data_IF_084656110277
#
_entry.id   IF_084656110277
#
_cell.length_a   1.000
_cell.length_b   1.000
_cell.length_c   1.000
_cell.angle_alpha   90.00
_cell.angle_beta   90.00
_cell.angle_gamma   90.00
#
_symmetry.space_group_name_H-M   'P 1'
#
loop_
_entity.id
_entity.type
_entity.pdbx_description
1 polymer ?
#
# COMPACT_ATOMS: atom_id res chain seq x y z
N UNK A 1 -15.35 3.26 3.10
CA UNK A 1 -16.41 3.83 4.18
C UNK A 1 -17.14 3.64 3.93
N UNK A 2 -17.71 5.01 2.99
CA UNK A 2 -19.25 4.67 2.47
C UNK A 2 -20.01 3.75 2.07
N UNK A 3 -19.22 2.72 1.53
CA UNK A 3 -19.64 1.26 0.80
C UNK A 3 -19.67 0.03 2.26
N UNK A 4 -18.71 0.61 3.33
CA UNK A 4 -18.61 -0.48 4.71
C UNK A 4 -18.01 -1.50 4.22
N UNK A 5 -16.80 -1.45 3.11
CA UNK A 5 -16.09 -2.66 3.04
C UNK A 5 -14.87 -2.97 4.02
N UNK A 6 -14.90 -2.08 5.24
CA UNK A 6 -13.94 -2.18 5.93
C UNK A 6 -14.37 -2.24 7.31
N UNK A 7 -15.74 -2.06 7.18
CA UNK A 7 -16.39 -2.55 8.95
C UNK A 7 -16.03 -3.83 9.45
N UNK A 8 -16.00 -4.87 8.81
CA UNK A 8 -15.01 -6.25 9.77
C UNK A 8 -13.86 -6.36 9.85
N UNK A 9 -12.97 -5.19 9.60
CA UNK A 9 -11.60 -5.23 9.77
C UNK A 9 -11.38 -3.95 10.55
N UNK A 10 -12.50 -2.94 11.04
CA UNK A 10 -12.34 -1.77 11.59
C UNK A 10 -12.25 -2.36 13.09
N UNK A 11 -11.29 -2.46 14.39
CA UNK A 11 -11.54 -2.68 15.57
C UNK A 11 -11.75 -1.01 16.47
N UNK A 12 -13.00 -1.50 17.06
CA UNK A 12 -13.39 -0.06 17.45
C UNK A 12 -12.49 0.00 18.92
N UNK A 13 -11.95 1.20 19.42
CA UNK A 13 -10.62 1.50 20.29
C UNK A 13 -11.50 1.84 21.07
N UNK A 14 -11.11 2.34 22.79
CA UNK A 14 -11.53 3.42 23.66
C UNK A 14 -10.04 3.81 23.85
N UNK A 15 -9.83 5.33 23.42
CA UNK A 15 -9.01 6.02 23.87
C UNK A 15 -9.19 6.78 24.79
N UNK A 16 -8.33 7.49 25.62
CA UNK A 16 -8.14 8.67 27.04
C UNK A 16 -8.66 9.68 26.25
N UNK A 17 -9.47 10.10 26.13
CA UNK A 17 -9.66 12.07 26.33
C UNK A 17 -9.58 13.20 27.03
N UNK A 18 -9.84 14.27 26.59
CA UNK A 18 -9.17 15.36 27.82
C UNK A 18 -10.43 15.17 29.27
N UNK A 19 -10.17 15.54 29.98
CA UNK A 19 -10.85 15.76 31.46
C UNK A 19 -11.11 14.28 31.80
N UNK A 20 -10.73 13.45 31.24
CA UNK A 20 -11.02 12.06 31.86
C UNK A 20 -12.35 11.03 31.12
N UNK A 21 -12.15 11.45 30.21
CA UNK A 21 -13.70 10.98 29.16
C UNK A 21 -12.72 9.91 28.66
N UNK A 22 -13.92 9.14 27.60
CA UNK A 22 -13.22 8.11 26.85
C UNK A 22 -13.64 8.72 25.52
N UNK A 23 -13.01 7.91 24.37
CA UNK A 23 -13.70 8.58 23.01
C UNK A 23 -13.22 6.98 22.37
N UNK A 24 -14.23 6.35 21.86
CA UNK A 24 -14.50 5.31 21.17
C UNK A 24 -13.96 5.92 19.66
N UNK A 25 -12.78 4.97 19.38
CA UNK A 25 -11.72 5.38 17.43
C UNK A 25 -12.63 4.24 16.81
N UNK A 26 -13.40 4.59 16.02
CA UNK A 26 -13.86 3.42 15.18
C UNK A 26 -14.06 4.25 13.30
N UNK A 27 -13.24 5.03 13.24
CA UNK A 27 -13.27 6.29 11.99
C UNK A 27 -11.93 6.20 11.77
N UNK A 28 -11.33 5.56 10.38
CA UNK A 28 -10.31 6.48 10.19
C UNK A 28 -10.46 8.10 9.50
N UNK A 29 -9.63 8.93 10.66
CA UNK A 29 -9.49 10.20 10.62
C UNK A 29 -8.87 10.99 9.31
N UNK A 30 -8.41 10.28 8.53
CA UNK A 30 -7.33 10.45 7.89
C UNK A 30 -7.67 11.11 6.71
N UNK A 31 -9.09 10.27 6.40
CA UNK A 31 -10.05 10.32 5.47
C UNK A 31 -10.56 11.46 4.95
N UNK A 32 -10.73 12.39 3.95
CA UNK A 32 -10.88 13.99 4.04
C UNK A 32 -11.76 14.00 2.66
N UNK A 33 -13.28 13.67 2.88
CA UNK A 33 -14.72 13.78 1.95
C UNK A 33 -14.40 14.86 1.59
N UNK A 34 -13.83 16.05 2.22
CA UNK A 34 -14.18 17.26 1.13
C UNK A 34 -13.23 18.11 0.58
N UNK A 35 -11.88 16.66 -0.20
CA UNK A 35 -11.14 16.52 -0.83
C UNK A 35 -11.26 17.11 -2.34
N UNK A 36 -10.89 18.38 -2.96
CA UNK A 36 -10.90 18.72 -4.28
C UNK A 36 -9.54 18.91 -5.02
N UNK A 37 -9.58 18.93 -5.96
CA UNK A 37 -8.90 19.18 -7.14
C UNK A 37 -8.17 20.74 -6.88
N UNK A 38 -9.60 21.55 -7.13
CA UNK A 38 -9.29 23.01 -6.62
C UNK A 38 -8.12 23.41 -4.85
N UNK A 39 -8.81 22.48 -3.97
CA UNK A 39 -8.17 22.61 -2.91
C UNK A 39 -7.12 21.92 -3.02
N UNK A 40 -6.44 20.69 -3.43
CA UNK A 40 -5.24 20.15 -3.52
C UNK A 40 -4.18 21.25 -4.47
N UNK A 41 -4.67 21.91 -5.59
CA UNK A 41 -3.98 22.85 -6.52
C UNK A 41 -3.66 24.36 -5.52
N UNK A 42 -3.96 24.51 -4.53
CA UNK A 42 -3.42 25.63 -3.67
C UNK A 42 -2.71 25.14 -2.40
N UNK A 43 -2.41 23.81 -2.21
CA UNK A 43 -1.39 23.49 -1.17
C UNK A 43 0.27 23.93 -1.80
N UNK A 44 1.15 24.04 -0.75
CA UNK A 44 2.36 24.67 -0.60
C UNK A 44 2.89 23.09 -1.09
N UNK A 45 4.03 23.12 -2.58
CA UNK A 45 5.24 22.35 -2.45
C UNK A 45 5.78 21.66 -0.84
N UNK A 46 5.93 20.82 -0.08
CA UNK A 46 6.71 20.20 0.73
C UNK A 46 8.45 19.91 1.08
N UNK A 47 8.39 20.00 -0.23
CA UNK A 47 10.19 19.64 -0.23
C UNK A 47 11.00 20.30 -0.75
N UNK A 48 10.55 21.17 -2.17
CA UNK A 48 11.15 21.74 -3.22
C UNK A 48 10.17 23.37 -3.63
N UNK A 49 11.01 24.12 -3.51
CA UNK A 49 9.91 25.69 -3.56
C UNK A 49 8.90 25.19 -5.02
N UNK A 50 9.13 24.42 -5.69
CA UNK A 50 8.70 24.43 -7.36
C UNK A 50 8.30 22.72 -7.54
N UNK A 51 8.11 22.38 -6.12
CA UNK A 51 7.80 20.79 -6.22
C UNK A 51 6.50 20.43 -5.98
N UNK A 52 5.99 19.31 -6.96
CA UNK A 52 5.05 18.54 -6.87
C UNK A 52 4.15 17.58 -6.30
N UNK A 53 5.06 17.99 -4.94
CA UNK A 53 4.52 16.99 -3.43
C UNK A 53 4.07 17.51 -2.88
N UNK A 54 3.20 17.88 -1.97
CA UNK A 54 2.07 18.63 -0.99
C UNK A 54 1.42 17.50 -0.02
N UNK A 55 0.93 18.15 0.77
CA UNK A 55 0.25 17.59 1.59
C UNK A 55 -0.84 16.48 1.25
N UNK A 56 -1.78 16.96 0.23
CA UNK A 56 -2.81 16.54 -0.44
C UNK A 56 -2.20 15.39 -1.59
N UNK A 57 -1.40 14.81 -1.95
CA UNK A 57 -0.32 13.96 -2.18
C UNK A 57 0.72 12.70 -1.42
N UNK A 58 0.99 13.10 -0.75
CA UNK A 58 1.94 12.48 0.48
C UNK A 58 0.64 11.88 1.12
N UNK A 59 1.23 10.38 1.95
CA UNK A 59 0.74 9.80 2.66
C UNK A 59 0.60 10.47 4.04
N UNK A 60 0.32 10.07 4.75
CA UNK A 60 0.08 10.15 6.49
C UNK A 60 1.54 9.56 7.28
N UNK A 61 1.82 10.00 8.04
CA UNK A 61 3.18 8.70 9.25
C UNK A 61 1.87 8.47 10.30
N UNK A 62 1.75 7.34 9.97
CA UNK A 62 0.79 6.52 11.33
C UNK A 62 1.40 5.33 11.95
N UNK A 63 1.15 5.20 13.09
CA UNK A 63 1.94 4.40 13.80
C UNK A 63 0.97 2.30 13.53
N UNK A 64 1.45 1.74 13.20
CA UNK A 64 0.94 -0.21 12.64
C UNK A 64 1.99 -0.94 13.11
N UNK A 65 1.19 -2.08 12.92
CA UNK A 65 2.14 -3.27 12.94
C UNK A 65 1.31 -4.47 12.56
N UNK A 66 2.21 -5.06 12.18
CA UNK A 66 1.77 -7.05 11.45
C UNK A 66 2.72 -7.69 11.87
N UNK A 67 1.41 -8.98 12.00
CA UNK A 67 2.19 -9.86 12.32
C UNK A 67 2.31 -11.60 11.10
N UNK A 68 2.74 -11.72 10.63
CA UNK A 68 2.68 -13.36 10.10
C UNK A 68 3.28 -14.06 10.31
N UNK A 69 2.99 -15.62 10.46
CA UNK A 69 3.35 -16.58 11.07
C UNK A 69 4.05 -17.46 9.52
N UNK A 70 5.66 -18.16 9.70
CA UNK A 70 6.29 -18.35 8.21
C UNK A 70 6.03 -19.67 8.53
N UNK A 71 5.83 -21.23 7.90
CA UNK A 71 5.99 -22.24 7.61
C UNK A 71 6.62 -22.61 6.55
N UNK A 72 7.72 -23.88 6.61
CA UNK A 72 7.89 -24.12 5.41
C UNK A 72 6.50 -25.08 4.86
N UNK A 73 6.66 -25.58 3.34
CA UNK A 73 5.63 -26.42 2.79
C UNK A 73 4.98 -27.61 3.40
N UNK A 74 6.65 -28.29 4.00
CA UNK A 74 6.93 -29.69 4.61
C UNK A 74 6.01 -29.61 6.06
N UNK A 75 6.07 -28.89 6.43
CA UNK A 75 5.15 -28.23 8.30
C UNK A 75 3.84 -28.15 7.67
N UNK A 76 3.76 -27.35 7.21
CA UNK A 76 2.86 -26.80 6.61
C UNK A 76 1.76 -28.27 6.17
N UNK A 77 2.15 -28.92 5.22
CA UNK A 77 1.36 -30.37 5.01
C UNK A 77 1.17 -31.13 6.14
N UNK A 78 2.38 -31.50 6.95
CA UNK A 78 1.83 -32.35 8.02
C UNK A 78 1.39 -32.43 8.91
N UNK A 79 1.01 -30.86 9.14
CA UNK A 79 0.35 -30.19 10.40
C UNK A 79 -0.88 -29.95 9.55
N UNK A 80 -1.28 -30.33 8.94
CA UNK A 80 -3.05 -29.65 8.28
C UNK A 80 -3.10 -28.21 7.92
N UNK A 81 -1.80 -27.64 8.17
CA UNK A 81 -2.03 -26.54 7.80
C UNK A 81 -2.64 -26.10 6.70
N UNK A 82 -3.31 -24.94 6.04
CA UNK A 82 -3.88 -24.21 5.19
C UNK A 82 -2.97 -22.72 5.08
N UNK A 83 -2.01 -23.12 4.10
CA UNK A 83 -1.29 -21.61 3.91
C UNK A 83 -2.28 -20.39 3.59
N UNK A 84 -2.26 -19.28 3.81
CA UNK A 84 -2.97 -17.75 2.93
C UNK A 84 -2.16 -17.46 1.52
N UNK A 85 -0.72 -18.45 1.48
CA UNK A 85 0.02 -18.03 0.64
C UNK A 85 1.17 -18.54 0.47
N UNK A 86 2.01 -18.23 -0.66
CA UNK A 86 3.40 -18.79 -0.28
C UNK A 86 4.22 -17.88 -1.24
N UNK A 87 5.46 -17.26 -0.39
CA UNK A 87 6.67 -16.19 -0.48
C UNK A 87 7.31 -17.15 -1.77
N UNK A 88 7.54 -16.74 -3.13
CA UNK A 88 7.96 -17.28 -4.06
C UNK A 88 9.24 -16.55 -4.28
N UNK A 89 9.86 -15.22 -3.64
CA UNK A 89 10.79 -14.75 -3.93
C UNK A 89 10.96 -13.36 -3.35
N UNK A 90 11.83 -12.99 -2.77
CA UNK A 90 11.66 -11.50 -2.28
C UNK A 90 13.08 -10.10 -2.75
N UNK A 91 13.20 -9.03 -2.72
CA UNK A 91 14.28 -8.49 -3.08
C UNK A 91 14.87 -7.13 -1.90
N UNK A 92 15.35 -6.62 -2.09
CA UNK A 92 15.76 -5.36 -2.38
C UNK A 92 16.80 -4.62 -3.04
N UNK A 93 16.60 -3.13 -2.89
CA UNK A 93 17.49 -2.69 -3.64
C UNK A 93 18.02 -1.24 -2.97
N UNK A 94 19.14 -0.50 -3.07
CA UNK A 94 19.46 0.62 -2.53
C UNK A 94 19.41 1.81 -3.70
N UNK A 95 18.99 2.63 -3.39
CA UNK A 95 18.94 3.91 -5.02
C UNK A 95 19.81 5.04 -3.75
N UNK A 96 20.09 6.19 -5.10
CA UNK A 96 20.09 7.31 -4.44
C UNK A 96 19.70 8.37 -3.80
N UNK A 97 20.28 8.36 -2.25
CA UNK A 97 19.15 9.02 -1.44
C UNK A 97 17.99 10.25 -2.24
N UNK A 98 18.45 11.48 -2.64
CA UNK A 98 17.78 12.21 -3.62
C UNK A 98 16.43 11.61 -4.67
N UNK A 99 16.35 10.16 -5.15
CA UNK A 99 15.41 9.80 -6.01
C UNK A 99 15.13 8.67 -5.38
N UNK A 100 14.98 8.64 -3.62
CA UNK A 100 14.37 7.32 -2.90
C UNK A 100 13.24 6.42 -2.91
N UNK A 101 12.50 7.61 -3.94
CA UNK A 101 11.03 6.78 -4.15
C UNK A 101 11.11 6.54 -5.94
N UNK A 102 12.15 6.06 -5.95
CA UNK A 102 12.39 5.01 -7.26
C UNK A 102 12.86 3.46 -6.79
N UNK A 103 13.10 3.70 -5.94
CA UNK A 103 13.82 2.16 -4.89
C UNK A 103 12.83 0.82 -5.19
N UNK A 104 12.01 1.12 -5.39
CA UNK A 104 10.84 0.10 -5.93
C UNK A 104 11.02 -0.55 -7.45
N UNK A 105 11.15 0.23 -8.29
CA UNK A 105 12.25 -0.50 -9.62
C UNK A 105 13.38 -1.16 -9.75
N UNK A 106 14.40 -1.23 -9.03
CA UNK A 106 15.44 -2.30 -9.11
C UNK A 106 15.17 -3.41 -7.96
N UNK A 107 14.25 -3.22 -7.30
CA UNK A 107 13.89 -4.33 -6.28
C UNK A 107 12.68 -5.21 -7.38
N UNK A 108 12.14 -4.59 -7.58
CA UNK A 108 10.99 -5.17 -8.13
C UNK A 108 11.66 -5.87 -9.64
N UNK A 109 12.52 -5.33 -10.23
CA UNK A 109 12.95 -5.59 -11.65
C UNK A 109 13.96 -7.26 -10.85
N UNK A 110 14.66 -6.54 -9.52
CA UNK A 110 15.39 -7.94 -8.84
C UNK A 110 14.41 -9.15 -8.67
N UNK A 111 13.53 -9.08 -7.61
CA UNK A 111 12.34 -10.29 -7.22
C UNK A 111 11.98 -10.72 -8.73
N UNK A 112 11.96 -10.26 -9.94
CA UNK A 112 11.06 -10.92 -11.46
C UNK A 112 12.77 -12.05 -11.44
N UNK A 113 13.51 -11.15 -11.52
CA UNK A 113 14.40 -11.94 -12.31
C UNK A 113 14.70 -12.86 -11.08
N UNK A 114 14.70 -13.52 -9.95
CA UNK A 114 14.90 -14.41 -9.34
C UNK A 114 13.60 -14.87 -8.82
N UNK A 115 12.64 -14.88 -9.63
CA UNK A 115 11.26 -16.06 -9.60
C UNK A 115 11.42 -16.58 -11.33
N UNK A 116 12.13 -16.03 -11.96
CA UNK A 116 11.97 -16.23 -13.69
C UNK A 116 11.06 -15.43 -13.98
N UNK A 117 9.89 -14.63 -13.10
CA UNK A 117 8.60 -14.01 -13.78
C UNK A 117 8.67 -12.61 -14.61
N UNK A 118 7.97 -12.05 -15.38
CA UNK A 118 8.01 -11.23 -16.12
C UNK A 118 6.70 -10.43 -15.39
N UNK A 119 6.56 -9.29 -15.64
CA UNK A 119 5.78 -7.84 -15.14
C UNK A 119 4.48 -8.70 -15.59
N UNK A 120 4.18 -8.75 -16.95
CA UNK A 120 3.37 -9.43 -17.46
C UNK A 120 2.50 -10.33 -16.97
N UNK A 121 3.16 -11.20 -16.35
CA UNK A 121 2.28 -12.58 -15.74
C UNK A 121 2.02 -12.15 -14.37
N UNK A 122 2.32 -10.61 -13.69
CA UNK A 122 1.30 -10.52 -12.24
C UNK A 122 0.37 -10.38 -12.55
N UNK A 123 -0.70 -10.53 -11.89
CA UNK A 123 -2.07 -10.31 -11.94
C UNK A 123 -2.38 -9.16 -10.81
N UNK A 124 -1.59 -9.19 -9.69
CA UNK A 124 -2.16 -8.07 -8.78
C UNK A 124 -1.30 -7.08 -8.42
N UNK A 125 -0.65 -5.96 -8.26
CA UNK A 125 0.44 -5.22 -7.64
C UNK A 125 -0.34 -4.22 -6.81
N UNK A 126 0.29 -4.79 -5.48
CA UNK A 126 0.55 -3.93 -4.01
C UNK A 126 1.42 -3.20 -4.62
N UNK A 127 1.47 -1.33 -4.55
CA UNK A 127 2.53 -0.87 -4.11
C UNK A 127 2.29 0.29 -3.42
N UNK A 128 3.03 0.49 -2.00
CA UNK A 128 2.91 1.59 -1.09
C UNK A 128 3.01 2.90 -2.12
N UNK A 129 1.76 3.65 -1.67
CA UNK A 129 1.98 5.03 -2.07
C UNK A 129 2.23 5.80 -1.26
N UNK A 130 3.47 5.79 -0.97
CA UNK A 130 4.21 6.85 0.23
C UNK A 130 4.01 8.42 -0.07
N UNK A 131 3.59 8.45 -1.97
CA UNK A 131 3.71 10.14 -2.45
C UNK A 131 3.17 9.60 -4.46
N UNK A 132 2.06 10.06 -4.29
CA UNK A 132 1.22 10.27 -5.84
C UNK A 132 2.44 10.20 -6.88
N UNK A 133 3.34 11.33 -6.93
CA UNK A 133 4.53 11.11 -7.51
C UNK A 133 5.33 9.66 -7.75
N UNK A 134 5.38 9.28 -6.80
CA UNK A 134 6.56 7.80 -6.98
C UNK A 134 5.86 6.74 -7.26
N UNK A 135 4.65 6.63 -7.01
CA UNK A 135 3.79 5.51 -7.72
C UNK A 135 4.06 5.39 -8.80
N UNK A 136 3.62 7.21 -9.49
CA UNK A 136 3.46 7.62 -11.10
C UNK A 136 4.93 6.66 -11.54
N UNK A 137 5.60 7.35 -10.98
CA UNK A 137 7.32 7.21 -11.48
C UNK A 137 7.66 5.18 -11.59
N UNK A 138 7.16 4.86 -10.40
CA UNK A 138 7.45 3.32 -10.66
C UNK A 138 6.55 2.86 -11.05
N UNK A 139 5.52 2.77 -11.82
CA UNK A 139 4.50 2.37 -12.75
C UNK A 139 4.92 2.78 -14.10
N UNK A 140 5.28 3.92 -14.51
CA UNK A 140 5.81 4.03 -15.45
C UNK A 140 7.46 3.62 -16.02
N UNK A 141 7.99 3.71 -14.97
CA UNK A 141 9.56 2.52 -15.16
C UNK A 141 9.87 1.21 -15.03
N UNK A 142 8.49 0.34 -15.13
CA UNK A 142 7.93 -0.87 -15.08
C UNK A 142 7.03 -1.06 -16.16
N UNK A 143 6.40 -0.14 -16.66
CA UNK A 143 5.21 -0.31 -17.59
C UNK A 143 4.35 -0.69 -16.89
N UNK A 144 3.98 -0.72 -16.01
CA UNK A 144 2.88 -1.40 -15.03
C UNK A 144 1.45 -0.42 -15.57
N UNK A 145 0.30 -1.15 -16.26
CA UNK A 145 -0.77 -0.32 -15.93
C UNK A 145 -1.44 -0.38 -15.28
N UNK A 146 -2.25 0.78 -14.59
CA UNK A 146 -3.22 1.06 -13.61
C UNK A 146 -4.74 0.30 -14.02
N UNK A 147 -4.57 0.08 -15.85
CA UNK A 147 -5.63 -0.08 -16.23
C UNK A 147 -5.52 -1.37 -17.16
N UNK A 148 -6.09 -2.10 -17.08
CA UNK A 148 -5.51 -3.45 -17.84
C UNK A 148 -6.16 -4.61 -17.21
N UNK A 149 -5.62 -6.03 -17.76
CA UNK A 149 -5.39 -7.48 -16.98
C UNK A 149 -5.13 -7.32 -15.84
N UNK A 150 -3.77 -6.69 -15.44
CA UNK A 150 -3.21 -6.68 -14.20
C UNK A 150 -3.60 -5.39 -13.94
N UNK A 151 -3.94 -5.98 -12.35
CA UNK A 151 -4.45 -4.88 -11.15
C UNK A 151 -3.55 -4.68 -10.34
N UNK A 152 -2.99 -2.78 -10.51
CA UNK A 152 -2.31 -2.42 -9.67
C UNK A 152 -3.31 -1.65 -8.98
N UNK A 153 -3.22 -1.92 -7.25
CA UNK A 153 -3.46 -1.30 -6.28
C UNK A 153 -2.08 -0.41 -5.64
N UNK A 154 -2.69 0.85 -5.43
CA UNK A 154 -1.76 1.83 -4.21
C UNK A 154 -1.99 2.32 -3.21
N UNK A 155 -1.96 1.69 -2.49
CA UNK A 155 -2.04 1.91 -0.74
C UNK A 155 -1.25 3.09 -0.44
N UNK A 156 -2.06 4.01 0.00
CA UNK A 156 -2.05 5.23 0.75
C UNK A 156 -1.67 5.03 2.18
N UNK A 157 -0.84 4.91 3.45
CA UNK A 157 -0.67 4.83 4.23
C UNK A 157 -1.32 3.63 4.87
N UNK A 158 -2.40 3.10 4.79
CA UNK A 158 -3.36 1.77 4.91
C UNK A 158 -3.73 1.01 3.52
N UNK A 159 -3.49 -0.53 3.80
CA UNK A 159 -3.49 -0.83 3.25
C UNK A 159 -5.21 -1.17 2.55
N UNK A 160 -5.16 -0.20 1.41
CA UNK A 160 -6.30 -0.28 0.84
C UNK A 160 -6.56 -0.66 -0.61
N UNK A 161 -7.19 -1.89 0.18
CA UNK A 161 -7.76 -2.92 -1.12
C UNK A 161 -9.01 -2.76 -2.30
N UNK A 162 -7.74 -1.98 -3.26
CA UNK A 162 -9.10 -1.48 -4.09
C UNK A 162 -9.18 -2.97 -5.44
N UNK A 163 -9.20 -3.54 -4.96
CA UNK A 163 -9.55 -4.72 -5.76
C UNK A 163 -10.97 -5.02 -5.39
N UNK A 164 -12.26 -5.38 -6.58
CA UNK A 164 -13.48 -5.73 -5.80
C UNK A 164 -12.63 -7.15 -5.55
N UNK A 165 -13.93 -7.82 -4.41
CA UNK A 165 -13.50 -9.25 -4.20
C UNK A 165 -13.47 -9.69 -5.29
N UNK A 166 -11.83 -10.84 -5.49
CA UNK A 166 -12.04 -11.90 -6.27
C UNK A 166 -12.38 -13.05 -5.28
N UNK A 167 -13.79 -13.49 -5.69
CA UNK A 167 -13.76 -15.32 -4.93
C UNK A 167 -12.46 -15.87 -5.07
N UNK A 168 -12.12 -16.72 -4.04
CA UNK A 168 -11.13 -17.42 -3.93
C UNK A 168 -10.14 -17.34 -4.57
N UNK A 169 -8.77 -16.60 -4.12
CA UNK A 169 -7.15 -16.56 -4.20
C UNK A 169 -6.79 -15.93 -3.17
N UNK A 170 -6.65 -16.98 -2.06
CA UNK A 170 -6.29 -16.79 -0.20
C UNK A 170 -5.90 -17.56 -0.22
#
# INVERSE_FOLDING_TARGET
>A
MAAGYFDEQILPIEVPAKRGTTVTMKTDEHIRPDASAAGMAKLRPAFAKDGTVTAGNASGMNDAAAAVVLASGAYAGSHGLQPLGRLVAYSHAGVEPRIMGTGPVPAIRKVLDRSGMKVDEIDVFEVNQAFAARALAVSARLACRWTGPTRTAAASGWGARWAPPVPSLW
#
